data_IF_947138058381
#
_entry.id   IF_947138058381
#
_cell.length_a   1.000
_cell.length_b   1.000
_cell.length_c   1.000
_cell.angle_alpha   90.00
_cell.angle_beta   90.00
_cell.angle_gamma   90.00
#
_symmetry.space_group_name_H-M   'P 1'
#
loop_
_entity.id
_entity.type
_entity.pdbx_description
1 polymer ?
#
# COMPACT_ATOMS: atom_id res chain seq x y z
N UNK A 1 -10.27 22.98 -7.83
CA UNK A 1 -9.61 21.60 -8.50
C UNK A 1 -10.55 20.94 -8.92
N UNK A 2 -10.89 20.47 -10.13
CA UNK A 2 -12.04 19.36 -10.55
C UNK A 2 -11.05 17.85 -10.19
N UNK A 3 -11.41 17.32 -8.85
CA UNK A 3 -10.64 15.92 -9.13
C UNK A 3 -11.36 15.18 -10.16
N UNK A 4 -10.54 14.58 -11.03
CA UNK A 4 -11.08 13.43 -12.57
C UNK A 4 -11.65 12.58 -11.54
N UNK A 5 -13.00 12.30 -11.73
CA UNK A 5 -14.00 11.71 -11.31
C UNK A 5 -13.23 9.92 -11.70
N UNK A 6 -13.43 10.00 -12.75
CA UNK A 6 -12.73 9.07 -13.46
C UNK A 6 -11.36 8.14 -12.81
N UNK A 7 -10.27 9.12 -12.75
CA UNK A 7 -9.27 9.08 -12.66
C UNK A 7 -9.11 8.20 -10.92
N UNK A 8 -9.87 8.91 -10.25
CA UNK A 8 -10.01 8.57 -8.79
C UNK A 8 -10.69 7.02 -9.00
N UNK A 9 -11.92 6.90 -9.46
CA UNK A 9 -12.22 5.72 -9.22
C UNK A 9 -11.76 4.53 -10.09
N UNK A 10 -10.67 4.43 -11.22
CA UNK A 10 -9.89 3.59 -11.88
C UNK A 10 -8.76 3.46 -10.79
N UNK A 11 -8.30 4.45 -9.99
CA UNK A 11 -7.29 4.50 -9.02
C UNK A 11 -7.80 3.72 -7.74
N UNK A 12 -9.40 3.78 -7.04
CA UNK A 12 -9.36 3.06 -6.25
C UNK A 12 -9.73 1.45 -6.33
N UNK A 13 -10.30 1.31 -7.48
CA UNK A 13 -11.09 -0.22 -7.92
C UNK A 13 -10.11 -0.93 -8.68
N UNK A 14 -9.29 -0.22 -9.04
CA UNK A 14 -7.79 -0.79 -9.76
C UNK A 14 -6.96 -1.67 -8.31
N UNK A 15 -6.56 -0.43 -7.28
CA UNK A 15 -6.43 -1.12 -5.98
C UNK A 15 -7.32 -2.66 -5.73
N UNK A 16 -8.83 -2.10 -5.59
CA UNK A 16 -9.14 -3.27 -5.15
C UNK A 16 -8.69 -5.01 -5.41
N UNK A 17 -9.24 -4.53 -7.07
CA UNK A 17 -8.80 -5.72 -8.01
C UNK A 17 -7.47 -6.03 -7.56
N UNK A 18 -6.59 -5.63 -7.93
CA UNK A 18 -5.52 -6.22 -7.34
C UNK A 18 -5.42 -6.88 -6.18
N UNK A 19 -5.67 -5.99 -4.84
CA UNK A 19 -6.08 -7.26 -4.06
C UNK A 19 -6.67 -8.52 -3.79
N UNK A 20 -7.75 -8.23 -4.04
CA UNK A 20 -8.44 -9.44 -4.63
C UNK A 20 -7.67 -10.70 -5.78
N UNK A 21 -7.06 -10.18 -6.65
CA UNK A 21 -6.43 -11.05 -7.34
C UNK A 21 -5.28 -11.50 -6.31
N UNK A 22 -4.63 -10.81 -5.33
CA UNK A 22 -3.60 -11.46 -4.78
C UNK A 22 -4.40 -12.23 -4.04
N UNK A 23 -5.35 -11.88 -2.74
CA UNK A 23 -5.87 -13.00 -1.56
C UNK A 23 -6.31 -14.32 -2.65
N UNK A 24 -6.90 -14.01 -3.39
CA UNK A 24 -7.36 -15.27 -4.40
C UNK A 24 -6.69 -16.29 -5.17
N UNK A 25 -5.46 -15.44 -6.12
CA UNK A 25 -4.05 -16.34 -6.39
C UNK A 25 -3.41 -16.94 -4.81
N UNK A 26 -3.24 -15.98 -4.01
CA UNK A 26 -2.71 -16.45 -2.78
C UNK A 26 -2.85 -18.03 -1.96
N UNK A 27 -3.74 -17.79 -1.73
CA UNK A 27 -4.97 -19.15 -1.29
C UNK A 27 -4.93 -20.43 -2.10
N UNK A 28 -4.75 -20.12 -3.43
CA UNK A 28 -4.51 -21.37 -4.48
C UNK A 28 -2.82 -21.98 -4.58
N UNK A 29 -1.87 -21.30 -4.06
CA UNK A 29 -0.23 -21.01 -4.15
C UNK A 29 -0.18 -20.68 -5.01
N UNK A 30 -0.57 -19.10 -5.92
CA UNK A 30 -0.02 -18.84 -6.94
C UNK A 30 0.18 -17.45 -6.82
N UNK A 31 0.94 -16.99 -7.21
CA UNK A 31 1.57 -15.58 -6.91
C UNK A 31 1.37 -14.52 -8.29
N UNK A 32 1.39 -15.43 -9.29
CA UNK A 32 1.02 -14.83 -10.74
C UNK A 32 -0.27 -13.94 -11.03
N UNK A 33 -0.95 -14.29 -10.11
CA UNK A 33 -2.82 -13.12 -10.57
C UNK A 33 -2.15 -11.63 -9.76
N UNK A 34 -1.39 -11.60 -8.74
CA UNK A 34 -0.90 -10.80 -7.98
C UNK A 34 0.36 -9.66 -8.51
N UNK A 35 1.04 -10.40 -8.81
CA UNK A 35 2.30 -9.88 -9.84
C UNK A 35 1.61 -9.41 -11.12
N UNK A 36 0.42 -9.94 -11.76
CA UNK A 36 0.11 -9.73 -13.22
C UNK A 36 -0.88 -8.27 -13.02
N UNK A 37 -1.66 -8.41 -12.02
CA UNK A 37 -2.31 -7.34 -11.29
C UNK A 37 -1.65 -6.38 -10.61
N UNK A 38 -1.13 -6.37 -10.14
CA UNK A 38 -0.41 -5.07 -9.98
C UNK A 38 0.87 -4.23 -11.32
N UNK A 39 1.36 -5.46 -12.20
CA UNK A 39 1.83 -5.07 -13.02
C UNK A 39 1.44 -3.76 -13.98
N UNK A 40 0.06 -4.45 -14.14
CA UNK A 40 -1.31 -3.53 -15.19
C UNK A 40 -1.57 -2.61 -14.54
N UNK A 41 -1.81 -2.51 -13.19
CA UNK A 41 -2.10 -1.25 -12.31
C UNK A 41 -1.30 -0.24 -12.39
N UNK A 42 0.17 -0.84 -11.86
CA UNK A 42 0.98 0.28 -11.45
C UNK A 42 1.34 0.81 -12.95
N UNK A 43 1.36 -0.01 -13.68
CA UNK A 43 1.85 0.66 -15.43
C UNK A 43 1.00 1.70 -16.05
N UNK A 44 -0.18 1.52 -15.66
CA UNK A 44 -1.32 2.71 -15.75
C UNK A 44 -1.19 3.38 -15.10
N UNK A 45 -1.47 3.76 -13.69
CA UNK A 45 -0.84 4.51 -12.79
C UNK A 45 0.06 5.57 -13.22
N UNK A 46 0.95 4.87 -13.74
CA UNK A 46 2.56 5.47 -14.00
C UNK A 46 2.36 6.46 -15.04
N UNK A 47 1.38 5.66 -16.26
CA UNK A 47 1.52 6.31 -17.53
C UNK A 47 0.53 7.23 -17.50
N UNK A 48 -0.07 7.66 -16.59
CA UNK A 48 -1.32 8.54 -16.58
C UNK A 48 -1.05 9.73 -15.01
N UNK A 49 0.11 9.22 -14.40
CA UNK A 49 0.47 10.53 -13.54
C UNK A 49 0.86 11.55 -13.63
N UNK A 50 0.38 12.55 -13.17
CA UNK A 50 1.20 13.83 -13.50
C UNK A 50 2.38 14.40 -12.81
N UNK A 51 2.85 12.95 -11.81
CA UNK A 51 3.88 13.34 -10.99
C UNK A 51 4.78 11.51 -10.62
N UNK A 52 5.25 11.12 -11.59
CA UNK A 52 5.71 9.89 -12.05
C UNK A 52 6.86 9.44 -11.04
N UNK A 53 8.07 10.33 -11.33
CA UNK A 53 9.18 10.15 -10.31
C UNK A 53 8.88 10.42 -8.96
N UNK A 54 7.32 10.71 -8.41
CA UNK A 54 7.29 10.77 -6.59
C UNK A 54 6.75 9.48 -6.67
N UNK A 55 5.61 9.33 -7.90
CA UNK A 55 5.00 7.73 -7.65
C UNK A 55 6.18 6.38 -7.23
N UNK A 56 6.91 6.47 -8.20
CA UNK A 56 8.56 6.10 -8.55
C UNK A 56 8.95 5.81 -6.67
N UNK A 57 9.33 6.78 -6.37
CA UNK A 57 10.01 7.28 -4.80
C UNK A 57 8.98 6.63 -3.89
N UNK A 58 7.68 6.98 -3.83
CA UNK A 58 6.61 6.12 -3.06
C UNK A 58 6.21 4.47 -3.37
N UNK A 59 6.78 4.28 -4.37
CA UNK A 59 6.49 3.09 -4.54
C UNK A 59 7.77 1.84 -3.62
N UNK A 60 9.37 2.73 -3.95
CA UNK A 60 10.52 1.75 -3.66
C UNK A 60 9.80 1.85 -2.31
N UNK A 61 9.82 3.25 -1.70
CA UNK A 61 9.68 3.51 0.42
C UNK A 61 8.41 2.12 0.25
N UNK A 62 7.93 2.31 -0.37
CA UNK A 62 6.32 1.64 0.41
C UNK A 62 6.85 0.00 -0.01
N UNK A 63 7.81 -0.59 -0.69
CA UNK A 63 8.72 -2.04 -1.36
C UNK A 63 9.36 -2.36 0.34
N UNK A 64 10.01 -0.77 0.65
CA UNK A 64 10.71 -1.12 1.66
C UNK A 64 10.33 -1.58 3.19
N UNK A 65 9.00 -0.56 3.03
CA UNK A 65 8.42 -0.58 4.69
C UNK A 65 7.39 -2.26 4.49
N UNK A 66 7.12 -2.54 3.44
CA UNK A 66 6.80 -3.82 3.34
C UNK A 66 7.41 -4.92 3.70
N UNK A 67 9.16 -5.11 3.36
CA UNK A 67 9.56 -5.73 3.94
C UNK A 67 9.71 -5.80 5.47
N UNK A 68 10.46 -4.42 5.74
CA UNK A 68 10.24 -4.37 7.30
C UNK A 68 8.63 -4.65 7.98
N UNK A 69 7.80 -4.67 8.14
CA UNK A 69 6.95 -4.65 8.42
C UNK A 69 6.33 -6.21 8.34
N UNK A 70 6.01 -6.46 6.85
CA UNK A 70 5.75 -8.35 6.84
C UNK A 70 6.62 -9.15 7.12
N UNK A 71 7.65 -8.95 6.60
CA UNK A 71 9.01 -10.14 6.97
C UNK A 71 8.96 -9.74 8.94
N UNK A 72 9.15 -9.01 9.40
CA UNK A 72 8.87 -9.09 11.40
C UNK A 72 7.88 -10.20 11.49
N UNK A 73 6.48 -9.83 11.17
CA UNK A 73 5.34 -10.47 11.08
C UNK A 73 5.64 -11.96 10.78
N UNK A 74 6.29 -12.35 9.75
CA UNK A 74 6.26 -13.61 9.31
C UNK A 74 7.42 -14.38 10.17
N UNK A 75 8.56 -13.39 10.32
CA UNK A 75 9.74 -13.95 11.42
C UNK A 75 9.83 -14.24 12.40
N UNK A 76 8.47 -13.67 13.41
CA UNK A 76 7.90 -13.37 14.55
C UNK A 76 7.38 -14.59 14.68
N UNK A 77 6.60 -15.38 13.75
CA UNK A 77 5.75 -16.77 13.25
C UNK A 77 4.52 -15.85 14.42
N UNK A 78 4.59 -14.82 14.22
CA UNK A 78 2.74 -14.40 14.44
C UNK A 78 1.75 -13.88 13.29
N UNK A 79 2.51 -14.29 12.14
CA UNK A 79 1.39 -13.84 10.67
C UNK A 79 2.55 -15.22 9.50
N UNK A 80 1.24 -15.80 9.58
CA UNK A 80 1.64 -16.76 8.36
C UNK A 80 1.19 -16.67 6.81
N UNK A 81 1.71 -16.71 5.74
CA UNK A 81 1.39 -16.27 4.15
C UNK A 81 1.57 -17.72 3.63
N UNK A 82 0.26 -17.71 3.10
CA UNK A 82 0.61 -18.89 1.87
C UNK A 82 0.98 -18.34 0.68
N UNK A 83 1.37 -19.23 -0.43
CA UNK A 83 2.42 -18.94 -0.90
C UNK A 83 3.70 -18.67 -0.98
N UNK A 84 3.88 -17.97 0.36
CA UNK A 84 5.29 -18.08 0.79
C UNK A 84 6.23 -18.63 0.04
N UNK A 85 7.39 -18.25 -0.21
CA UNK A 85 8.63 -19.04 -0.78
C UNK A 85 9.63 -19.19 0.55
N UNK A 86 9.85 -18.09 1.42
CA UNK A 86 10.66 -18.41 2.63
C UNK A 86 9.73 -17.95 3.63
N UNK A 87 9.67 -19.24 4.59
CA UNK A 87 8.64 -18.66 5.74
C UNK A 87 9.28 -17.24 6.93
N UNK A 88 9.95 -16.59 6.20
CA UNK A 88 10.56 -16.21 7.25
C UNK A 88 10.11 -14.52 6.24
N UNK A 89 10.32 -14.27 5.12
CA UNK A 89 10.30 -13.44 4.35
C UNK A 89 8.40 -13.32 3.68
N UNK A 90 8.31 -11.61 3.49
CA UNK A 90 6.80 -11.43 2.46
C UNK A 90 6.79 -12.20 0.95
N UNK A 91 5.92 -13.01 0.91
CA UNK A 91 5.82 -13.23 -0.31
C UNK A 91 5.45 -12.53 -1.67
N UNK A 92 5.80 -12.28 -2.66
CA UNK A 92 5.89 -11.20 -3.81
C UNK A 92 4.50 -10.58 -3.64
N UNK A 93 3.38 -11.77 -3.66
CA UNK A 93 2.20 -10.90 -3.75
C UNK A 93 2.02 -10.34 -2.59
N UNK A 94 2.35 -10.22 -0.86
CA UNK A 94 2.26 -8.81 -0.58
C UNK A 94 2.90 -7.53 -0.67
N UNK A 95 4.51 -8.14 -1.52
CA UNK A 95 5.14 -6.92 -2.23
C UNK A 95 4.29 -5.99 -3.48
N UNK A 96 3.57 -6.80 -4.09
CA UNK A 96 2.80 -6.39 -5.19
C UNK A 96 1.44 -5.34 -4.62
N UNK A 97 0.94 -5.80 -3.35
CA UNK A 97 -0.28 -5.32 -2.65
C UNK A 97 0.47 -4.06 -2.08
N UNK A 98 1.53 -3.98 -1.63
CA UNK A 98 2.28 -2.97 -1.18
C UNK A 98 2.41 -1.57 -2.33
N UNK A 99 3.26 -2.02 -3.24
CA UNK A 99 3.55 -1.36 -4.83
C UNK A 99 2.17 -0.86 -5.28
N UNK A 100 1.07 -1.31 -4.99
CA UNK A 100 -0.22 -1.03 -5.83
C UNK A 100 -1.08 0.21 -4.64
N UNK A 101 -0.62 0.09 -3.61
CA UNK A 101 -1.38 0.48 -2.30
C UNK A 101 -0.43 2.12 -2.86
N UNK A 102 0.62 1.91 -2.98
CA UNK A 102 1.61 3.13 -3.23
C UNK A 102 1.29 4.22 -4.65
N UNK A 103 0.70 3.62 -5.40
CA UNK A 103 -0.08 4.58 -6.39
C UNK A 103 -1.27 5.28 -6.22
N UNK A 104 -2.03 4.83 -4.29
CA UNK A 104 -3.53 5.27 -3.55
C UNK A 104 -2.82 6.73 -3.75
N UNK A 105 -1.82 6.93 -2.78
CA UNK A 105 -1.11 7.66 -1.73
C UNK A 105 -1.63 9.88 -2.58
N UNK A 106 -1.08 9.50 -3.95
CA UNK A 106 -1.17 11.20 -4.95
C UNK A 106 -2.82 11.40 -5.49
N UNK A 107 -3.53 9.51 -5.20
CA UNK A 107 -5.16 9.76 -6.05
C UNK A 107 -5.88 9.67 -4.87
N UNK A 108 -6.42 8.39 -4.98
CA UNK A 108 -7.89 8.47 -4.20
C UNK A 108 -7.04 8.46 -2.64
N UNK A 109 -6.18 8.08 -2.43
CA UNK A 109 -6.13 8.49 -0.97
C UNK A 109 -5.34 9.55 -0.15
N UNK A 110 -5.33 10.46 -1.20
CA UNK A 110 -4.52 12.00 -0.96
C UNK A 110 -5.17 12.21 0.29
N UNK A 111 -6.38 11.97 0.68
CA UNK A 111 -7.21 12.76 1.67
C UNK A 111 -6.27 11.97 3.32
N UNK A 112 -5.47 11.52 3.15
CA UNK A 112 -4.97 10.69 4.10
C UNK A 112 -3.59 11.40 4.43
N UNK A 113 -2.90 12.81 3.73
CA UNK A 113 -2.37 13.09 3.98
C UNK A 113 -2.98 14.70 5.00
N UNK A 114 -4.08 15.05 4.99
CA UNK A 114 -4.83 16.05 5.57
C UNK A 114 -4.61 16.45 6.50
N UNK A 115 -4.13 15.62 7.57
CA UNK A 115 -3.95 15.20 9.09
C UNK A 115 -3.38 14.21 9.51
N UNK A 116 -2.00 14.56 10.46
CA UNK A 116 -1.04 13.13 10.79
C UNK A 116 -2.07 12.17 11.39
N UNK A 117 -3.12 12.34 12.29
CA UNK A 117 -4.04 11.25 12.48
C UNK A 117 -4.36 10.17 11.98
N UNK A 118 -4.53 10.99 10.25
CA UNK A 118 -5.13 9.99 9.69
C UNK A 118 -4.57 8.57 9.19
N UNK A 119 -3.57 8.98 8.85
CA UNK A 119 -2.58 7.56 8.64
C UNK A 119 -2.41 6.68 9.56
N UNK A 120 -2.01 7.12 10.59
CA UNK A 120 -2.06 6.51 11.63
C UNK A 120 -3.05 5.62 12.31
N UNK A 121 -4.20 6.01 12.45
CA UNK A 121 -6.10 5.41 12.52
C UNK A 121 -6.17 4.43 11.47
N UNK A 122 -5.59 5.27 10.08
CA UNK A 122 -5.75 4.09 8.89
C UNK A 122 -5.10 2.67 9.05
N UNK A 123 -3.99 2.88 9.41
CA UNK A 123 -3.04 1.76 9.29
C UNK A 123 -3.08 0.75 10.75
N UNK A 124 -3.44 1.67 11.90
CA UNK A 124 -4.00 0.63 13.18
C UNK A 124 -5.33 -0.11 12.54
N UNK A 125 -5.97 0.49 12.23
CA UNK A 125 -7.67 -0.01 11.80
C UNK A 125 -7.91 -1.06 10.53
N UNK A 126 -7.15 -0.09 9.84
CA UNK A 126 -7.96 -0.50 8.03
C UNK A 126 -6.49 -1.78 7.93
N UNK A 127 -5.68 -1.31 7.83
CA UNK A 127 -4.49 -2.91 7.50
C UNK A 127 -5.20 -4.32 7.85
N UNK A 128 -5.22 -4.43 9.60
CA UNK A 128 -5.57 -5.35 10.25
C UNK A 128 -6.94 -5.53 10.05
N UNK A 129 -7.75 -4.83 9.62
CA UNK A 129 -8.81 -5.32 9.56
C UNK A 129 -9.01 -6.07 7.58
N UNK A 130 -7.83 -5.81 6.45
CA UNK A 130 -7.37 -6.30 5.56
C UNK A 130 -7.18 -7.53 5.53
N UNK A 131 -6.03 -7.68 6.32
CA UNK A 131 -5.66 -8.85 6.62
C UNK A 131 -6.55 -10.20 6.98
N UNK A 132 -7.01 -9.48 8.14
CA UNK A 132 -8.16 -10.29 8.83
C UNK A 132 -9.46 -11.04 7.53
N UNK A 133 -9.69 -10.00 6.65
CA UNK A 133 -10.27 -10.14 5.51
C UNK A 133 -9.69 -11.31 4.45
N UNK A 134 -8.69 -11.15 4.41
CA UNK A 134 -7.43 -12.37 3.59
C UNK A 134 -7.49 -13.56 4.48
N UNK A 135 -7.52 -13.61 5.37
CA UNK A 135 -7.37 -14.58 6.24
C UNK A 135 -8.63 -15.32 6.74
N UNK A 136 -10.06 -14.90 6.86
CA UNK A 136 -11.09 -15.30 6.96
C UNK A 136 -11.78 -15.48 5.71
N UNK A 137 -12.16 -14.84 4.62
CA UNK A 137 -12.45 -14.53 3.49
C UNK A 137 -11.39 -15.88 2.46
N UNK A 138 -10.43 -15.71 2.32
CA UNK A 138 -9.60 -16.33 1.58
C UNK A 138 -8.76 -17.43 1.90
N UNK A 139 -8.52 -17.41 3.31
CA UNK A 139 -7.30 -18.43 3.61
C UNK A 139 -5.66 -18.23 3.65
N UNK A 140 -5.42 -16.83 2.49
CA UNK A 140 -4.28 -16.98 2.12
C UNK A 140 -3.33 -16.05 3.19
N UNK A 141 -3.70 -15.97 4.04
CA UNK A 141 -3.05 -15.18 5.70
C UNK A 141 -3.47 -16.48 6.89
N UNK A 142 -2.70 -16.71 7.84
CA UNK A 142 -2.96 -17.36 9.47
C UNK A 142 -2.17 -17.18 9.88
N UNK A 143 -2.94 -16.59 11.23
CA UNK A 143 -2.77 -15.97 12.63
C UNK A 143 -2.17 -17.11 13.76
N UNK A 144 -0.94 -16.55 14.14
CA UNK A 144 -0.64 -17.68 15.33
C UNK A 144 -1.34 -17.43 16.31
N UNK A 145 -1.52 -18.52 17.21
CA UNK A 145 -2.40 -18.06 18.62
C UNK A 145 -1.99 -17.45 19.85
N UNK A 146 -2.27 -16.14 20.45
CA UNK A 146 -3.33 -15.91 19.63
C UNK A 146 -3.27 -14.82 19.12
N UNK A 147 -4.40 -14.65 17.99
CA UNK A 147 -4.50 -13.75 17.03
C UNK A 147 -3.86 -12.03 17.27
N UNK A 148 -4.12 -11.91 17.92
CA UNK A 148 -4.31 -10.52 18.35
C UNK A 148 -2.67 -9.83 18.51
N UNK A 149 -1.45 -10.73 18.41
CA UNK A 149 -0.08 -10.36 18.80
C UNK A 149 0.09 -10.07 17.22
N UNK A 150 -0.23 -10.72 15.88
CA UNK A 150 0.00 -11.04 14.70
C UNK A 150 -0.86 -9.11 14.36
N UNK A 151 -1.88 -9.33 14.68
CA UNK A 151 -2.83 -8.09 14.03
C UNK A 151 -2.19 -6.83 14.80
N UNK A 152 -1.73 -6.86 15.93
CA UNK A 152 -1.03 -5.45 16.93
C UNK A 152 -0.10 -5.09 16.01
N UNK A 153 1.04 -6.02 15.95
CA UNK A 153 2.33 -6.16 14.84
C UNK A 153 2.04 -5.29 13.56
N UNK A 154 0.86 -5.98 12.59
CA UNK A 154 0.94 -5.27 11.20
C UNK A 154 -0.26 -4.04 11.64
N UNK A 155 -0.75 -3.83 12.66
CA UNK A 155 -1.74 -2.12 12.80
C UNK A 155 -0.28 -1.34 13.12
N UNK A 156 0.27 -1.74 13.97
CA UNK A 156 1.85 -0.13 14.45
C UNK A 156 2.79 -0.36 13.05
N UNK A 157 2.73 -1.74 12.93
CA UNK A 157 3.89 -1.62 11.50
C UNK A 157 3.10 -0.68 10.14
N UNK A 158 1.94 -0.96 9.96
CA UNK A 158 0.83 -0.17 8.69
C UNK A 158 1.12 1.07 9.51
N UNK A 159 0.90 1.39 10.76
CA UNK A 159 0.85 3.11 11.13
C UNK A 159 1.90 3.96 11.03
N UNK A 160 3.11 3.15 11.02
CA UNK A 160 4.44 3.76 11.04
C UNK A 160 4.71 3.78 9.76
N UNK A 161 4.52 3.10 9.12
CA UNK A 161 4.58 3.42 7.34
C UNK A 161 3.62 4.00 6.59
N UNK A 162 2.45 4.23 7.00
CA UNK A 162 1.94 4.80 6.31
C UNK A 162 1.59 6.43 6.30
N UNK A 163 2.34 6.86 7.58
CA UNK A 163 2.72 8.29 8.18
C UNK A 163 4.26 8.93 7.52
N UNK A 164 4.94 7.50 7.39
CA UNK A 164 5.88 7.66 6.05
C UNK A 164 5.61 8.04 4.71
N UNK A 165 4.96 7.41 4.51
CA UNK A 165 4.86 7.28 3.35
C UNK A 165 3.93 8.35 2.93
N UNK A 166 3.50 9.43 3.70
CA UNK A 166 2.56 10.70 3.64
C UNK A 166 3.04 11.51 3.99
N UNK A 167 3.98 11.42 4.64
CA UNK A 167 4.94 12.61 5.08
C UNK A 167 5.74 12.33 3.81
N UNK A 168 6.28 11.66 2.99
CA UNK A 168 6.85 11.31 2.02
C UNK A 168 6.20 12.16 0.70
N UNK A 169 4.98 11.84 0.47
CA UNK A 169 3.98 12.34 -0.77
C UNK A 169 3.77 13.64 -0.46
N UNK A 170 3.82 13.90 0.63
CA UNK A 170 3.83 15.83 1.18
C UNK A 170 4.50 16.52 0.42
N UNK A 171 5.96 16.45 1.06
CA UNK A 171 7.53 17.44 0.55
C UNK A 171 7.51 16.85 -1.16
N UNK A 172 7.33 15.74 -1.36
CA UNK A 172 7.52 15.26 -2.81
C UNK A 172 6.71 16.34 -3.74
N UNK A 173 5.54 16.51 -3.49
CA UNK A 173 4.37 17.84 -4.15
C UNK A 173 4.91 18.92 -3.85
N UNK A 174 5.54 19.30 -2.59
CA UNK A 174 5.75 20.68 -1.99
C UNK A 174 7.08 21.33 -3.35
N UNK A 175 8.00 20.01 -3.20
CA UNK A 175 9.02 20.68 -4.23
C UNK A 175 8.96 20.30 -5.69
N UNK A 176 7.87 19.84 -6.13
CA UNK A 176 7.40 20.22 -7.44
C UNK A 176 6.74 21.66 -7.70
N UNK A 177 6.42 22.33 -6.97
CA UNK A 177 5.47 23.40 -7.06
C UNK A 177 7.03 24.75 -7.34
N UNK A 178 6.65 25.15 -8.62
CA UNK A 178 7.51 26.56 -8.54
C UNK A 178 7.30 27.83 -7.30
N UNK A 179 8.26 28.03 -7.05
CA UNK A 179 7.93 29.78 -6.21
C UNK A 179 7.46 30.56 -7.09
N UNK A 180 6.24 31.23 -6.77
CA UNK A 180 5.13 32.48 -7.21
C UNK A 180 6.66 33.38 -7.50
N UNK A 181 6.53 33.53 -9.04
CA UNK A 181 6.95 34.47 -9.84
C UNK A 181 7.31 35.89 -8.68
N UNK A 182 8.42 36.39 -7.86
CA UNK A 182 8.54 37.56 -7.60
C UNK A 182 8.43 38.73 -8.67
N UNK A 183 7.40 39.72 -8.30
CA UNK A 183 7.78 40.60 -9.21
C UNK A 183 6.66 40.68 -10.47
N UNK A 184 5.64 40.96 -10.24
CA UNK A 184 4.22 41.56 -10.85
C UNK A 184 3.29 42.15 -9.57
N UNK A 185 4.19 43.98 -9.41
CA UNK A 185 3.87 44.80 -9.10
C UNK A 185 3.34 45.46 -10.47
N UNK A 186 2.14 46.20 -9.47
CA UNK A 186 0.73 46.65 -11.35
C UNK A 186 1.72 48.18 -11.25
#
# INVERSE_FOLDING_TARGET
MRTDRPRFWVNLLGNQLVWLCAVAGASRGRQWPALLAASLYIGSQLLTSPHPRLDLRLLTLALGCAWLVDASAAASGTVHYDAALLGWAPPPWIMALWAAFAMTLTTSMRFLQRHAALPLLFGLLLAPLAYLSAARGFGAVQFAAPAWKGLLLLGIGWSIALSLLCWAARRGVRSTTPPPLAGASP
#
